data_IF_021844618678
#
_entry.id   IF_021844618678
#
_cell.length_a   1.000
_cell.length_b   1.000
_cell.length_c   1.000
_cell.angle_alpha   90.00
_cell.angle_beta   90.00
_cell.angle_gamma   90.00
#
_symmetry.space_group_name_H-M   'P 1'
#
loop_
_entity.id
_entity.type
_entity.pdbx_description
1 polymer ?
#
# COMPACT_ATOMS: atom_id res chain seq x y z
N UNK A 1 4.01 20.34 -4.83
CA UNK A 1 2.62 20.00 -4.83
C UNK A 1 2.84 18.34 -4.82
N UNK A 2 1.18 18.18 -4.17
CA UNK A 2 0.69 16.59 -4.58
C UNK A 2 0.62 16.25 -5.59
N UNK A 3 0.12 16.47 -6.46
CA UNK A 3 0.16 16.78 -8.02
C UNK A 3 1.12 16.80 -8.46
N UNK A 4 2.16 17.27 -8.24
CA UNK A 4 3.43 17.12 -8.95
C UNK A 4 3.85 15.77 -8.45
N UNK A 5 4.37 15.04 -6.82
CA UNK A 5 4.64 14.30 -6.56
C UNK A 5 3.96 13.24 -7.44
N UNK A 6 2.68 13.21 -7.20
CA UNK A 6 1.81 12.12 -8.32
C UNK A 6 2.31 11.68 -9.74
N UNK A 7 2.65 13.29 -10.46
CA UNK A 7 3.13 13.35 -11.85
C UNK A 7 4.33 12.28 -11.95
N UNK A 8 5.09 12.46 -10.94
CA UNK A 8 6.51 12.07 -10.82
C UNK A 8 6.72 10.94 -10.35
N UNK A 9 5.82 10.13 -10.61
CA UNK A 9 5.50 8.43 -10.07
C UNK A 9 5.64 7.91 -8.71
N UNK A 10 4.81 8.93 -7.45
CA UNK A 10 4.51 8.49 -6.21
C UNK A 10 3.31 9.01 -6.31
N UNK A 11 2.75 7.34 -5.55
CA UNK A 11 1.66 7.02 -5.38
C UNK A 11 1.25 6.44 -3.61
N UNK A 12 0.78 6.86 -3.31
CA UNK A 12 -0.07 7.14 -1.44
C UNK A 12 -1.25 6.73 -1.38
N UNK A 13 -1.04 5.38 -0.23
CA UNK A 13 -2.38 4.81 0.27
C UNK A 13 -2.20 5.42 2.14
N UNK A 14 -2.85 6.15 2.14
CA UNK A 14 -3.14 6.33 3.81
C UNK A 14 -3.32 5.32 4.23
N UNK A 15 -3.34 5.47 5.74
CA UNK A 15 -4.45 4.83 7.29
C UNK A 15 -5.65 5.39 7.03
N UNK A 16 -6.23 4.41 7.20
CA UNK A 16 -8.12 4.61 6.98
C UNK A 16 -8.56 4.56 5.08
N UNK A 17 -7.24 3.82 4.48
CA UNK A 17 -7.47 3.74 2.71
C UNK A 17 -8.12 4.25 1.74
N UNK A 18 -8.74 5.80 2.67
CA UNK A 18 -9.64 6.96 1.46
C UNK A 18 -9.87 6.20 0.43
N UNK A 19 -11.28 5.54 0.50
CA UNK A 19 -11.34 5.19 -0.90
C UNK A 19 -12.99 5.85 -0.73
N UNK A 20 -13.74 5.70 -2.36
CA UNK A 20 -14.70 6.76 -2.36
C UNK A 20 -15.88 5.39 -2.28
N UNK A 21 -16.63 5.90 -1.06
CA UNK A 21 -17.46 4.66 -0.64
C UNK A 21 -18.57 4.29 -1.50
N UNK A 22 -19.30 5.46 -2.65
CA UNK A 22 -20.00 5.55 -3.21
C UNK A 22 -19.78 5.18 -4.63
N UNK A 23 -18.68 5.14 -5.42
CA UNK A 23 -18.29 4.98 -6.49
C UNK A 23 -18.25 3.23 -6.32
N UNK A 24 -18.77 2.84 -7.43
CA UNK A 24 -18.01 1.51 -7.82
C UNK A 24 -16.34 0.85 -7.75
N UNK A 25 -15.93 -0.27 -7.32
CA UNK A 25 -14.38 -0.49 -7.75
C UNK A 25 -13.89 -0.21 -8.98
N UNK A 26 -14.79 -0.66 -9.74
CA UNK A 26 -13.97 0.13 -11.14
C UNK A 26 -14.20 1.70 -11.21
N UNK A 27 -14.76 2.54 -10.64
CA UNK A 27 -14.56 3.77 -10.86
C UNK A 27 -13.79 4.47 -9.89
N UNK A 28 -13.61 3.67 -8.77
CA UNK A 28 -12.51 4.18 -7.73
C UNK A 28 -11.11 3.65 -8.43
N UNK A 29 -10.79 2.70 -9.45
CA UNK A 29 -9.44 2.50 -9.94
C UNK A 29 -9.61 3.27 -11.24
N UNK A 30 -10.68 4.04 -11.74
CA UNK A 30 -10.32 4.52 -12.52
C UNK A 30 -10.22 5.88 -12.51
N UNK A 31 -10.28 6.33 -11.13
CA UNK A 31 -9.89 7.71 -10.46
C UNK A 31 -7.97 7.95 -10.56
N UNK A 32 -7.34 6.86 -10.26
CA UNK A 32 -5.98 6.71 -10.77
C UNK A 32 -5.45 6.95 -12.26
N UNK A 33 -6.44 6.93 -13.30
CA UNK A 33 -6.14 7.70 -14.57
C UNK A 33 -5.78 8.90 -14.69
N UNK A 34 -6.06 9.92 -13.39
CA UNK A 34 -6.17 11.36 -13.29
C UNK A 34 -4.51 11.69 -13.59
N UNK A 35 -3.57 11.38 -13.37
CA UNK A 35 -1.91 11.08 -13.66
C UNK A 35 -1.65 11.04 -14.94
N UNK A 36 -2.06 10.18 -15.56
CA UNK A 36 -2.26 8.90 -16.76
C UNK A 36 -2.17 9.79 -18.11
N UNK A 37 -1.10 9.74 -18.83
CA UNK A 37 -1.66 10.36 -20.46
C UNK A 37 -2.55 9.02 -21.23
N UNK A 38 -3.37 10.22 -22.00
CA UNK A 38 -4.83 9.98 -22.50
C UNK A 38 -4.86 7.90 -23.32
N UNK A 39 -3.72 8.14 -23.92
CA UNK A 39 -3.44 6.71 -24.54
C UNK A 39 -3.41 5.24 -23.33
N UNK A 40 -3.05 5.70 -21.79
CA UNK A 40 -2.56 4.48 -20.55
C UNK A 40 -3.77 4.95 -19.66
N UNK A 41 -4.99 5.20 -19.82
CA UNK A 41 -6.27 5.18 -19.53
C UNK A 41 -7.10 4.05 -19.14
N UNK A 42 -5.76 2.83 -18.60
CA UNK A 42 -6.77 1.59 -18.90
C UNK A 42 -6.42 0.91 -17.59
N UNK A 43 -7.04 0.06 -16.72
CA UNK A 43 -6.99 -0.78 -15.74
C UNK A 43 -5.93 -2.08 -15.95
N UNK A 44 -4.81 -2.19 -16.17
CA UNK A 44 -3.82 -3.21 -16.48
C UNK A 44 -4.70 -4.32 -15.73
N UNK A 45 -4.00 -5.31 -16.52
CA UNK A 45 -4.63 -6.86 -16.28
C UNK A 45 -3.89 -7.59 -14.96
N UNK A 46 -2.95 -7.43 -14.67
CA UNK A 46 -2.11 -7.70 -13.27
C UNK A 46 -2.96 -7.28 -11.86
N UNK A 47 -3.55 -5.76 -12.49
CA UNK A 47 -4.05 -5.44 -11.08
C UNK A 47 -4.94 -6.36 -10.64
N UNK A 48 -5.96 -7.23 -11.51
CA UNK A 48 -6.81 -8.32 -10.98
C UNK A 48 -6.35 -9.98 -10.73
N UNK A 49 -5.07 -9.85 -11.53
CA UNK A 49 -4.31 -10.93 -10.80
C UNK A 49 -3.61 -10.30 -9.91
N UNK A 50 -3.28 -10.17 -9.18
CA UNK A 50 -3.06 -9.18 -7.93
C UNK A 50 -4.30 -9.24 -6.72
N UNK A 51 -5.29 -8.77 -7.34
CA UNK A 51 -6.12 -8.82 -6.03
C UNK A 51 -7.35 -8.89 -6.79
N UNK A 52 -7.81 -10.46 -7.08
CA UNK A 52 -8.90 -11.47 -8.05
C UNK A 52 -10.62 -10.88 -7.34
N UNK A 53 -10.58 -10.60 -6.09
CA UNK A 53 -11.86 -10.21 -5.71
C UNK A 53 -12.24 -9.10 -6.35
N UNK A 54 -11.65 -8.26 -6.66
CA UNK A 54 -12.02 -6.73 -7.36
C UNK A 54 -12.14 -6.94 -8.60
N UNK A 55 -11.64 -8.09 -9.11
CA UNK A 55 -12.77 -8.28 -10.57
C UNK A 55 -14.33 -8.85 -10.69
N UNK A 56 -14.01 -9.85 -9.86
CA UNK A 56 -15.56 -10.37 -9.27
C UNK A 56 -16.38 -9.34 -8.84
N UNK A 57 -15.75 -8.53 -7.73
CA UNK A 57 -16.86 -7.16 -7.57
C UNK A 57 -16.74 -5.67 -8.04
N UNK A 58 -16.20 -5.82 -9.49
CA UNK A 58 -15.63 -4.57 -10.48
C UNK A 58 -17.32 -3.83 -10.26
N UNK A 59 -18.42 -3.83 -10.14
CA UNK A 59 -19.61 -3.28 -10.15
C UNK A 59 -20.06 -3.25 -8.84
N UNK A 60 -19.54 -3.33 -7.84
CA UNK A 60 -19.97 -3.25 -6.18
C UNK A 60 -19.54 -1.70 -5.73
N UNK A 61 -20.20 -1.34 -5.34
CA UNK A 61 -20.23 0.35 -4.31
C UNK A 61 -18.90 -0.38 -3.67
N UNK A 62 -18.00 0.86 -3.46
CA UNK A 62 -16.68 0.26 -2.64
C UNK A 62 -16.96 0.58 -1.47
N UNK A 63 -18.02 0.96 -0.86
CA UNK A 63 -18.63 1.38 0.92
C UNK A 63 -19.04 -0.25 0.93
N UNK A 64 -18.98 -1.29 0.28
CA UNK A 64 -19.85 -2.28 0.56
C UNK A 64 -18.96 -3.41 0.38
N UNK A 65 -17.87 -3.32 0.48
CA UNK A 65 -16.45 -3.90 0.75
C UNK A 65 -16.68 -3.99 2.13
N UNK A 66 -16.16 -5.69 2.27
CA UNK A 66 -15.53 -5.70 3.77
C UNK A 66 -13.79 -4.70 4.09
N UNK A 67 -13.46 -4.43 5.30
CA UNK A 67 -12.15 -3.81 5.51
C UNK A 67 -11.30 -4.18 4.21
N UNK A 68 -10.66 -5.35 4.33
CA UNK A 68 -9.57 -6.00 3.65
C UNK A 68 -9.57 -5.56 1.97
N UNK A 69 -11.25 -6.19 1.72
CA UNK A 69 -11.27 -5.83 0.29
C UNK A 69 -10.87 -4.09 0.23
N UNK A 70 -11.67 -3.39 0.96
CA UNK A 70 -11.60 -1.89 0.76
C UNK A 70 -9.84 -1.61 0.45
N UNK A 71 -9.02 -2.15 1.35
CA UNK A 71 -7.41 -2.05 1.59
C UNK A 71 -7.06 -2.86 -0.05
N UNK A 72 -7.50 -3.80 -0.11
CA UNK A 72 -7.18 -4.50 -1.45
C UNK A 72 -7.08 -3.14 -2.61
N UNK A 73 -8.64 -2.56 -2.77
CA UNK A 73 -8.82 -1.39 -3.72
C UNK A 73 -8.12 -0.37 -3.18
N UNK A 74 -7.72 0.28 -2.20
CA UNK A 74 -6.92 1.17 -2.20
C UNK A 74 -5.79 1.26 -2.75
N UNK A 75 -4.74 -0.49 -2.64
CA UNK A 75 -3.37 -0.19 -2.82
C UNK A 75 -3.51 -0.50 -4.56
N UNK A 76 -4.55 -1.13 -5.00
CA UNK A 76 -4.72 -1.31 -6.34
C UNK A 76 -5.07 -0.13 -7.60
N UNK A 77 -6.10 0.98 -6.61
CA UNK A 77 -5.69 2.12 -7.34
C UNK A 77 -4.67 3.05 -7.02
N UNK A 78 -3.99 2.97 -6.24
CA UNK A 78 -2.63 3.57 -6.47
C UNK A 78 -2.00 2.73 -7.45
N UNK A 79 -1.88 1.69 -7.97
CA UNK A 79 -1.10 0.99 -8.60
C UNK A 79 -1.26 0.87 -10.29
N UNK A 80 -2.63 1.75 -9.92
CA UNK A 80 -3.11 1.86 -11.62
C UNK A 80 -2.73 3.45 -12.12
N UNK A 81 -1.77 4.61 -11.40
CA UNK A 81 -1.14 5.38 -11.69
C UNK A 81 0.19 5.25 -11.84
N UNK A 82 0.30 4.07 -11.87
CA UNK A 82 2.20 3.22 -12.66
C UNK A 82 3.16 3.98 -11.96
N UNK A 83 3.12 3.77 -10.31
CA UNK A 83 4.09 4.21 -9.51
C UNK A 83 4.97 3.73 -9.55
N UNK A 84 6.64 4.92 -9.09
CA UNK A 84 7.46 4.63 -9.28
C UNK A 84 7.79 4.28 -7.86
N UNK A 85 7.33 4.89 -7.23
CA UNK A 85 7.68 4.83 -5.51
C UNK A 85 5.64 4.63 -4.96
N UNK A 86 5.70 3.37 -4.25
CA UNK A 86 4.40 3.38 -3.09
C UNK A 86 4.68 3.39 -2.32
N UNK A 87 3.71 4.65 -1.33
CA UNK A 87 4.17 5.04 0.18
C UNK A 87 2.51 4.07 0.57
N UNK A 88 2.87 3.38 1.67
CA UNK A 88 1.94 2.78 2.28
C UNK A 88 1.94 2.76 3.97
N UNK A 89 0.50 3.23 4.25
CA UNK A 89 0.87 4.25 5.85
C UNK A 89 0.00 2.86 6.60
N UNK A 90 0.09 2.33 7.58
CA UNK A 90 -0.25 0.92 8.29
C UNK A 90 -1.71 0.25 7.44
N UNK A 91 -0.87 -0.22 6.30
CA UNK A 91 -1.83 -0.94 5.55
C UNK A 91 -2.69 -2.55 6.28
N UNK A 92 -1.99 -2.66 7.21
CA UNK A 92 -2.26 -4.02 7.90
C UNK A 92 -3.34 -3.55 8.94
N UNK A 93 -3.93 -2.39 9.68
CA UNK A 93 -4.62 -1.79 10.17
C UNK A 93 -6.27 -2.23 10.41
N UNK A 94 -7.03 -3.15 10.87
CA UNK A 94 -7.61 -3.48 11.24
C UNK A 94 -8.19 -5.04 10.57
N UNK A 95 -7.34 -5.36 9.46
CA UNK A 95 -7.48 -6.29 8.23
C UNK A 95 -7.25 -7.24 9.38
N UNK A 96 -7.73 -8.62 8.58
CA UNK A 96 -7.84 -10.37 9.12
C UNK A 96 -6.32 -10.87 8.52
N UNK A 97 -5.59 -11.65 9.28
CA UNK A 97 -4.42 -12.54 8.96
C UNK A 97 -4.30 -13.14 7.45
N UNK A 98 -5.10 -13.33 7.13
CA UNK A 98 -5.51 -14.12 5.55
C UNK A 98 -4.99 -12.81 4.62
N UNK A 99 -5.77 -11.50 4.74
CA UNK A 99 -5.14 -10.66 4.20
C UNK A 99 -4.18 -9.94 4.22
N UNK A 100 -3.29 -9.77 5.67
CA UNK A 100 -1.91 -9.42 5.47
C UNK A 100 -1.02 -9.98 4.81
N UNK A 101 -1.12 -11.50 4.81
CA UNK A 101 -0.31 -12.28 3.76
C UNK A 101 -0.67 -11.68 2.34
N UNK A 102 -1.67 -11.81 1.28
CA UNK A 102 -1.83 -11.42 0.37
C UNK A 102 -1.38 -10.12 0.13
N UNK A 103 -1.44 -9.04 1.23
CA UNK A 103 -0.61 -7.72 0.98
C UNK A 103 0.85 -8.07 0.76
N UNK A 104 1.51 -9.03 1.82
CA UNK A 104 2.51 -8.72 2.08
C UNK A 104 3.19 -9.78 0.66
N UNK A 105 2.36 -10.73 0.18
CA UNK A 105 2.62 -11.44 -1.19
C UNK A 105 2.85 -10.34 -2.30
N UNK A 106 1.79 -9.23 -1.98
CA UNK A 106 1.67 -8.32 -3.18
C UNK A 106 3.10 -7.26 -3.28
N UNK A 107 3.04 -6.61 -2.01
CA UNK A 107 4.29 -6.13 -1.73
C UNK A 107 6.02 -6.42 -2.34
N UNK A 108 5.74 -8.08 -1.66
CA UNK A 108 7.25 -8.66 -2.53
C UNK A 108 7.01 -8.61 -4.31
N UNK A 109 5.91 -8.77 -4.76
CA UNK A 109 6.13 -8.83 -5.81
C UNK A 109 6.04 -7.52 -6.91
N UNK A 110 5.72 -6.30 -6.23
CA UNK A 110 5.81 -4.90 -6.61
C UNK A 110 7.20 -4.81 -6.45
N UNK A 111 8.23 -5.16 -5.82
CA UNK A 111 9.74 -4.82 -4.86
C UNK A 111 10.73 -6.06 -6.36
N UNK A 112 10.08 -6.88 -6.19
CA UNK A 112 10.86 -8.35 -7.21
C UNK A 112 10.42 -8.03 -8.43
N UNK A 113 9.59 -7.78 -8.95
CA UNK A 113 9.75 -8.18 -10.24
C UNK A 113 8.69 -6.53 -11.09
N UNK A 114 8.21 -5.99 -10.62
CA UNK A 114 7.27 -4.69 -11.18
C UNK A 114 8.74 -3.62 -10.68
N UNK A 115 9.68 -4.04 -9.89
CA UNK A 115 11.09 -2.68 -9.26
C UNK A 115 10.63 -1.60 -8.91
N UNK A 116 9.09 -1.74 -8.29
CA UNK A 116 8.31 -0.62 -7.64
C UNK A 116 9.29 -0.63 -6.72
N UNK A 117 9.45 0.79 -5.88
CA UNK A 117 9.94 1.19 -4.53
C UNK A 117 9.17 1.14 -3.24
N UNK A 118 9.29 0.66 -2.35
CA UNK A 118 7.62 0.86 -0.94
C UNK A 118 8.13 1.18 -0.02
N UNK A 119 7.61 2.59 0.10
CA UNK A 119 8.14 2.80 1.72
C UNK A 119 6.64 2.58 3.17
N UNK A 120 6.64 1.69 3.58
CA UNK A 120 6.19 1.28 4.33
C UNK A 120 6.39 1.50 5.92
N UNK A 121 5.03 2.35 6.15
CA UNK A 121 4.93 2.98 7.73
C UNK A 121 3.97 2.25 8.24
N UNK A 122 4.46 0.94 9.49
CA UNK A 122 3.52 0.38 10.23
C UNK A 122 4.31 0.72 11.88
N UNK A 123 3.13 0.24 12.67
CA UNK A 123 3.72 -0.43 14.17
C UNK A 123 3.69 -1.51 14.21
N UNK A 124 3.18 -2.57 13.51
CA UNK A 124 2.87 -4.22 13.23
C UNK A 124 4.23 -4.72 12.84
N UNK A 125 5.15 -5.23 14.01
CA UNK A 125 6.85 -5.57 14.15
C UNK A 125 6.86 -6.78 13.05
N UNK A 126 6.24 -7.47 13.46
CA UNK A 126 6.35 -8.72 12.52
C UNK A 126 6.36 -8.51 10.99
N UNK A 127 5.32 -7.51 10.57
CA UNK A 127 4.90 -7.84 9.14
C UNK A 127 6.20 -6.78 8.65
N UNK A 128 6.44 -5.83 9.12
CA UNK A 128 7.58 -4.74 8.58
C UNK A 128 8.72 -5.31 8.58
N UNK A 129 9.43 -6.56 9.76
CA UNK A 129 10.49 -7.17 9.99
C UNK A 129 10.36 -8.11 7.94
N UNK A 130 9.63 -8.71 7.72
CA UNK A 130 9.36 -9.65 7.27
C UNK A 130 9.72 -9.51 5.68
N UNK A 131 9.36 -7.75 5.42
CA UNK A 131 9.77 -7.11 4.01
C UNK A 131 10.82 -6.08 4.03
N UNK A 132 11.02 -5.31 4.91
CA UNK A 132 12.13 -4.48 4.79
C UNK A 132 13.61 -4.91 4.69
N UNK A 133 14.15 -4.16 3.38
CA UNK A 133 14.97 -4.37 3.09
C UNK A 133 16.42 -3.38 4.13
N UNK A 134 15.70 -2.28 4.92
CA UNK A 134 15.97 -1.14 5.23
C UNK A 134 15.07 -0.87 6.07
N UNK A 135 15.16 -0.73 7.72
CA UNK A 135 14.45 0.09 8.58
C UNK A 135 14.61 1.27 9.38
N UNK A 136 13.96 2.39 9.45
CA UNK A 136 14.22 3.57 10.52
C UNK A 136 12.92 3.36 11.69
N UNK A 137 13.19 3.61 12.91
CA UNK A 137 12.95 4.03 13.64
C UNK A 137 12.31 5.81 14.19
N UNK A 138 11.15 6.19 14.17
CA UNK A 138 10.71 7.08 14.21
C UNK A 138 9.99 7.37 15.93
N UNK A 139 10.81 8.04 16.14
CA UNK A 139 9.91 8.57 17.74
C UNK A 139 10.42 10.17 17.80
N UNK A 140 9.23 10.97 17.99
CA UNK A 140 9.15 12.31 18.45
C UNK A 140 9.93 12.72 16.80
N UNK A 141 9.30 12.63 15.75
CA UNK A 141 10.11 13.20 14.87
C UNK A 141 11.63 13.43 14.20
N UNK A 142 11.88 12.26 14.76
CA UNK A 142 13.42 11.98 14.91
C UNK A 142 13.70 10.55 14.53
N UNK A 143 15.00 10.21 13.85
CA UNK A 143 15.00 8.87 13.51
C UNK A 143 15.95 8.41 14.51
N UNK A 144 15.59 7.62 15.17
CA UNK A 144 16.37 6.55 16.97
C UNK A 144 16.91 6.05 16.15
N UNK A 145 16.63 5.02 14.94
CA UNK A 145 17.47 3.87 15.04
C UNK A 145 17.11 3.58 13.63
N UNK A 146 18.06 3.29 12.98
CA UNK A 146 18.27 2.45 11.98
C UNK A 146 19.00 1.61 11.64
N UNK A 147 18.88 0.59 10.18
CA UNK A 147 19.72 -0.36 10.12
C UNK A 147 18.92 -1.00 8.88
N UNK A 148 19.23 -2.61 8.32
CA UNK A 148 19.07 -3.28 7.36
C UNK A 148 17.64 -4.60 8.21
N UNK A 149 16.78 -4.70 7.07
CA UNK A 149 15.93 -5.16 7.34
C UNK A 149 15.92 -6.63 8.97
N UNK A 150 17.03 -7.56 8.77
CA UNK A 150 17.23 -8.44 9.23
C UNK A 150 17.78 -8.19 10.08
N UNK A 151 18.55 -6.89 10.89
CA UNK A 151 18.87 -6.32 11.94
C UNK A 151 17.96 -6.27 12.72
N UNK A 152 16.54 -5.77 12.63
CA UNK A 152 15.81 -5.46 13.21
C UNK A 152 15.05 -6.12 14.63
N UNK A 153 15.20 -6.19 15.49
CA UNK A 153 15.09 -6.10 16.59
C UNK A 153 14.28 -5.83 17.72
N UNK A 154 12.76 -6.54 17.98
CA UNK A 154 11.55 -6.20 18.79
C UNK A 154 12.51 -5.71 19.74
N UNK A 155 13.11 -6.47 20.51
CA UNK A 155 13.57 -5.64 22.13
C UNK A 155 14.36 -4.58 21.97
N UNK A 156 14.42 -3.97 21.32
CA UNK A 156 15.76 -2.90 21.29
C UNK A 156 14.52 -1.42 20.41
N UNK A 157 13.75 -2.20 20.15
CA UNK A 157 12.66 -1.22 19.55
C UNK A 157 11.46 -0.89 20.50
N UNK A 158 10.93 -1.65 21.61
CA UNK A 158 10.35 -1.52 22.56
C UNK A 158 10.92 -0.88 23.58
N UNK A 159 12.16 -0.86 24.05
CA UNK A 159 12.64 -0.44 24.90
C UNK A 159 13.25 1.74 23.80
N UNK A 160 12.65 1.72 22.93
CA UNK A 160 12.70 2.89 22.39
C UNK A 160 11.56 3.60 22.65
N UNK A 161 10.42 3.17 22.61
CA UNK A 161 9.21 3.53 22.62
C UNK A 161 8.43 3.56 24.01
N UNK A 162 9.54 2.97 25.18
CA UNK A 162 9.17 3.25 26.61
C UNK A 162 9.46 4.32 27.11
N UNK A 163 10.13 5.14 26.25
CA UNK A 163 10.55 6.22 27.32
C UNK A 163 10.01 7.42 26.89
#
# INVERSE_FOLDING_TARGET
TAAYRARSGLAYVPQGREIFALLTVEENLQTGFSVLPRGEKRIASYIYDLFPVLKDMKHRRGGDLSGGQQQQLAIARALVMKPKLLLLDEPTEGIQPSIIKQIAEVIRYLVQSEKIGVILVEQYFDFAQELADTFYAIIKGKIALSGKGKDMNKDDLQRLLTV
#
